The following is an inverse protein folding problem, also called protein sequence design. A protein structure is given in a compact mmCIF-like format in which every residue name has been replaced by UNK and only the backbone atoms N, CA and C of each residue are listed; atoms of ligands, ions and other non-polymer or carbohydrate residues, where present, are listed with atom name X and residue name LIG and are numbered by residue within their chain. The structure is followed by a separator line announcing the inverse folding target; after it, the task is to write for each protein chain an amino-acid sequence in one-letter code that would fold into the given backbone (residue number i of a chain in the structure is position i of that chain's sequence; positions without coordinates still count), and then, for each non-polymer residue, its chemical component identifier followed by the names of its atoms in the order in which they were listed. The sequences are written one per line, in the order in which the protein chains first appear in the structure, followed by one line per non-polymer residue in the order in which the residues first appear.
data_IF_626020364826
#
_entry.id   IF_626020364826
#
_cell.length_a   1.000
_cell.length_b   1.000
_cell.length_c   1.000
_cell.angle_alpha   90.00
_cell.angle_beta   90.00
_cell.angle_gamma   90.00
#
_symmetry.space_group_name_H-M   'P 1'
#
loop_
_entity.id
_entity.type
_entity.pdbx_description
1 polymer ?
#
# COMPACT_ATOMS: atom_id res chain seq x y z
N UNK A 1 13.61 8.96 27.10
CA UNK A 1 13.43 7.92 26.30
C UNK A 1 14.56 6.39 26.35
N UNK A 2 14.23 5.56 26.42
CA UNK A 2 15.67 4.26 26.19
C UNK A 2 15.28 4.39 24.37
N UNK A 3 16.69 4.32 23.92
CA UNK A 3 17.21 4.61 22.17
C UNK A 3 16.45 3.30 21.76
N UNK A 4 16.06 2.32 22.29
CA UNK A 4 15.22 0.98 21.53
C UNK A 4 13.62 1.46 21.31
N UNK A 5 13.30 2.49 22.21
CA UNK A 5 11.26 2.60 22.06
C UNK A 5 11.84 3.98 21.08
N UNK A 6 12.71 4.46 20.73
CA UNK A 6 12.38 5.75 19.97
C UNK A 6 12.73 4.76 18.35
N UNK A 7 13.62 3.59 18.52
CA UNK A 7 13.53 3.06 17.09
C UNK A 7 12.37 2.44 16.46
N UNK A 8 11.92 1.69 18.02
CA UNK A 8 10.65 1.37 17.46
C UNK A 8 9.46 2.20 16.95
N UNK A 9 9.12 3.29 17.60
CA UNK A 9 8.53 4.23 17.04
C UNK A 9 8.83 4.78 15.62
N UNK A 10 9.83 4.67 15.42
CA UNK A 10 10.21 5.33 14.12
C UNK A 10 10.02 3.81 12.98
N UNK A 11 10.03 3.11 13.43
CA UNK A 11 9.59 1.44 12.63
C UNK A 11 7.92 1.22 12.18
N UNK A 12 7.19 1.62 13.22
CA UNK A 12 6.16 1.81 13.16
C UNK A 12 5.52 2.88 12.32
N UNK A 13 5.83 4.38 12.78
CA UNK A 13 5.91 5.52 11.70
C UNK A 13 5.90 5.48 10.07
N UNK A 14 7.35 4.58 10.23
CA UNK A 14 7.60 4.30 7.88
C UNK A 14 6.19 3.51 7.99
N UNK A 15 5.80 2.04 8.62
CA UNK A 15 4.97 1.11 8.20
C UNK A 15 3.63 1.96 7.91
N UNK A 16 2.96 2.74 9.07
CA UNK A 16 2.15 3.46 9.00
C UNK A 16 2.21 4.31 7.16
N UNK A 17 3.29 5.13 7.30
CA UNK A 17 3.61 6.32 6.35
C UNK A 17 3.56 5.41 5.04
N UNK A 18 4.33 4.21 4.83
CA UNK A 18 4.03 3.21 3.58
C UNK A 18 2.59 3.24 3.06
N UNK A 19 1.89 2.78 4.54
CA UNK A 19 0.19 1.94 4.02
C UNK A 19 -0.46 3.46 3.33
N UNK A 20 -0.14 4.73 3.95
CA UNK A 20 -1.05 6.07 3.68
C UNK A 20 -0.34 6.19 2.31
N UNK A 21 0.77 6.58 2.07
CA UNK A 21 1.35 6.82 0.54
C UNK A 21 0.66 5.79 -0.34
N UNK A 22 0.60 3.81 -0.39
CA UNK A 22 0.07 3.52 -0.84
C UNK A 22 -1.58 3.08 -1.10
N UNK A 23 -2.46 4.06 -0.41
CA UNK A 23 -3.71 4.60 -0.19
C UNK A 23 -4.02 5.56 -1.42
N UNK A 24 -2.63 7.09 -0.60
CA UNK A 24 -2.88 7.67 -1.73
C UNK A 24 -2.59 7.75 -3.23
N UNK A 25 -1.76 7.03 -3.55
CA UNK A 25 -1.72 6.47 -4.78
C UNK A 25 -2.87 5.33 -5.33
N UNK A 26 -3.13 5.10 -4.50
CA UNK A 26 -4.46 4.18 -5.43
C UNK A 26 -5.51 5.53 -5.51
N UNK A 27 -6.37 6.46 -4.41
CA UNK A 27 -7.06 7.63 -4.35
C UNK A 27 -6.59 8.35 -5.95
N UNK A 28 -5.12 8.94 -6.39
CA UNK A 28 -5.18 9.56 -7.37
C UNK A 28 -5.26 8.90 -8.40
N UNK A 29 -4.65 7.49 -8.69
CA UNK A 29 -5.32 6.83 -10.03
C UNK A 29 -6.53 6.38 -10.72
N UNK A 30 -7.43 6.45 -8.91
CA UNK A 30 -8.39 6.39 -9.46
C UNK A 30 -9.53 7.36 -10.11
N UNK A 31 -8.73 9.00 -8.46
CA UNK A 31 -9.77 10.03 -9.48
C UNK A 31 -9.06 10.35 -10.80
N UNK A 32 -8.16 9.88 -11.01
CA UNK A 32 -7.45 10.11 -12.73
C UNK A 32 -7.62 8.92 -13.65
N UNK A 33 -8.91 7.94 -13.64
CA UNK A 33 -8.92 7.16 -14.52
C UNK A 33 -10.57 7.30 -15.01
N UNK A 34 -10.23 8.08 -15.98
CA UNK A 34 -11.53 8.89 -16.98
C UNK A 34 -11.05 7.34 -18.10
N UNK A 35 -12.45 6.71 -18.43
CA UNK A 35 -12.23 5.17 -19.39
C UNK A 35 -12.57 6.48 -20.49
N UNK A 36 -11.32 6.38 -21.02
CA UNK A 36 -11.23 7.51 -22.75
C UNK A 36 -11.69 6.15 -23.57
N UNK A 37 -13.42 6.02 -23.54
CA UNK A 37 -13.71 5.23 -24.23
C UNK A 37 -13.25 5.96 -25.76
N UNK A 38 -12.60 5.38 -26.18
CA UNK A 38 -12.51 6.46 -27.63
C UNK A 38 -14.17 6.54 -28.73
N UNK A 39 -14.11 7.14 -28.85
CA UNK A 39 -15.84 7.42 -29.20
C UNK A 39 -15.94 7.24 -30.28
N UNK A 40 -14.65 6.32 -31.50
CA UNK A 40 -14.69 6.50 -32.74
C UNK A 40 -14.22 5.41 -33.26
N UNK A 41 -14.59 4.49 -32.74
CA UNK A 41 -14.15 2.81 -33.65
C UNK A 41 -15.04 2.36 -33.52
N UNK A 42 -15.72 2.04 -34.84
CA UNK A 42 -17.08 0.95 -34.89
C UNK A 42 -17.02 -0.59 -34.76
N UNK A 43 -15.67 -0.84 -34.16
CA UNK A 43 -15.25 -1.87 -33.93
C UNK A 43 -15.28 -2.67 -32.65
N UNK A 44 -16.37 -3.14 -32.33
CA UNK A 44 -17.20 -3.87 -30.82
C UNK A 44 -15.28 -4.33 -30.37
N UNK A 45 -15.35 -5.27 -31.66
CA UNK A 45 -13.67 -6.07 -30.78
C UNK A 45 -13.22 -4.92 -30.86
N UNK A 46 -12.19 -4.38 -31.41
CA UNK A 46 -11.25 -3.02 -30.75
C UNK A 46 -11.75 -2.71 -29.49
N UNK A 47 -12.98 -1.97 -28.77
CA UNK A 47 -13.60 -1.31 -28.09
C UNK A 47 -13.10 -2.27 -26.62
N UNK A 48 -13.59 -3.83 -26.72
CA UNK A 48 -13.47 -4.66 -25.80
C UNK A 48 -11.79 -5.08 -25.51
N UNK A 49 -11.12 -5.53 -26.51
CA UNK A 49 -9.77 -5.44 -26.11
C UNK A 49 -9.23 -4.21 -25.53
N UNK A 50 -9.39 -3.13 -25.65
CA UNK A 50 -8.79 -1.89 -24.80
C UNK A 50 -9.69 -1.54 -23.57
N UNK A 51 -10.67 -2.32 -23.08
CA UNK A 51 -11.40 -2.22 -21.68
C UNK A 51 -10.88 -3.42 -21.11
N UNK A 52 -10.53 -4.66 -21.76
CA UNK A 52 -9.62 -5.40 -20.62
C UNK A 52 -8.55 -5.38 -21.11
N UNK A 53 -7.94 -4.72 -21.42
CA UNK A 53 -6.11 -4.03 -21.26
C UNK A 53 -6.71 -2.79 -20.09
N UNK A 54 -7.08 -1.95 -20.20
CA UNK A 54 -6.95 -0.86 -18.97
C UNK A 54 -7.87 -1.49 -18.10
N UNK A 55 -8.68 -2.51 -17.70
CA UNK A 55 -8.87 -3.44 -16.80
C UNK A 55 -7.61 -4.34 -16.13
N UNK A 56 -6.89 -4.83 -16.94
CA UNK A 56 -5.52 -5.55 -16.25
C UNK A 56 -4.87 -4.68 -15.98
N UNK A 57 -4.65 -3.48 -16.59
CA UNK A 57 -3.54 -2.55 -15.89
C UNK A 57 -4.13 -2.02 -14.42
N UNK A 58 -5.19 -1.83 -14.83
CA UNK A 58 -5.56 -1.38 -13.23
C UNK A 58 -5.61 -2.66 -12.34
N UNK A 59 -5.66 -3.97 -12.21
CA UNK A 59 -5.91 -4.78 -11.45
C UNK A 59 -4.28 -5.23 -11.05
N UNK A 60 -3.24 -5.01 -11.96
CA UNK A 60 -1.84 -4.96 -11.51
C UNK A 60 -1.62 -4.37 -10.74
N UNK A 61 -2.16 -3.15 -11.18
CA UNK A 61 -1.64 -1.38 -9.98
C UNK A 61 -2.48 -1.66 -8.34
N UNK A 62 -3.66 -2.88 -8.39
CA UNK A 62 -4.76 -2.96 -7.67
C UNK A 62 -3.71 -4.18 -6.47
N UNK A 63 -3.03 -5.17 -7.46
CA UNK A 63 -1.96 -5.78 -6.94
C UNK A 63 -1.04 -5.31 -6.20
N UNK A 64 -0.11 -4.43 -6.81
CA UNK A 64 1.39 -4.00 -6.48
C UNK A 64 0.87 -3.03 -5.15
N UNK A 65 -0.48 -2.83 -4.94
CA UNK A 65 -0.75 -1.98 -3.77
C UNK A 65 -1.29 -2.69 -2.57
N UNK A 66 -1.46 -3.55 -3.29
CA UNK A 66 -2.09 -4.82 -1.83
C UNK A 66 -0.84 -5.84 -0.89
N UNK A 67 0.41 -5.86 -2.13
CA UNK A 67 1.81 -5.72 -1.38
C UNK A 67 2.58 -5.20 -0.66
N UNK A 68 2.25 -4.09 -1.02
CA UNK A 68 2.64 -2.26 -0.14
C UNK A 68 2.06 -2.45 1.05
N UNK A 69 0.62 -2.39 1.06
CA UNK A 69 -0.04 -2.59 2.27
C UNK A 69 0.63 -4.13 3.24
N UNK A 70 0.63 -5.08 2.39
CA UNK A 70 0.83 -5.99 3.36
C UNK A 70 2.31 -5.82 4.20
N UNK A 71 3.13 -5.78 2.78
CA UNK A 71 4.01 -5.14 3.72
C UNK A 71 4.39 -4.13 4.55
N UNK A 72 3.84 -3.14 4.21
CA UNK A 72 3.59 -1.79 5.67
C UNK A 72 3.38 -2.97 6.93
N UNK A 73 2.58 -3.63 6.70
CA UNK A 73 1.65 -3.86 8.00
C UNK A 73 2.27 -4.90 8.60
N UNK A 74 3.56 -5.88 7.92
CA UNK A 74 4.54 -7.05 8.11
C UNK A 74 5.44 -5.97 9.39
N UNK A 75 6.09 -4.23 8.49
CA UNK A 75 7.25 -3.92 9.19
C UNK A 75 6.39 -3.12 10.75
N UNK A 76 5.15 -3.17 10.51
CA UNK A 76 4.48 -2.49 11.84
C UNK A 76 4.11 -3.10 12.66
N UNK A 77 4.02 -4.92 12.54
CA UNK A 77 3.92 -5.85 13.47
C UNK A 77 5.67 -5.61 14.23
N UNK A 78 6.40 -6.19 13.60
CA UNK A 78 7.61 -5.95 13.68
C UNK A 78 8.24 -4.61 14.73
N UNK A 79 7.77 -3.23 14.25
CA UNK A 79 7.98 -2.45 15.45
C UNK A 79 7.43 -2.46 16.48
N UNK A 80 5.54 -3.02 16.52
CA UNK A 80 5.24 -3.16 17.66
C UNK A 80 5.78 -4.49 18.78
N UNK A 81 6.62 -5.63 18.18
CA UNK A 81 6.81 -6.50 18.75
C UNK A 81 7.96 -6.33 19.41
N UNK A 82 8.77 -4.97 18.92
CA UNK A 82 10.08 -4.20 19.93
C UNK A 82 9.71 -3.61 20.96
N UNK A 83 8.32 -2.93 20.36
CA UNK A 83 7.95 -2.28 21.67
C UNK A 83 7.51 -3.03 22.82
N UNK A 84 7.06 -3.85 22.67
CA UNK A 84 6.75 -4.76 23.81
C UNK A 84 7.87 -5.30 24.26
N UNK A 85 8.85 -5.80 23.76
CA UNK A 85 9.95 -6.73 24.34
C UNK A 85 10.87 -5.39 25.31
N UNK A 86 10.86 -4.18 24.57
CA UNK A 86 11.32 -3.13 25.89
C UNK A 86 10.63 -2.98 26.21
N UNK A 87 9.53 -3.18 26.40
CA UNK A 87 8.65 -2.78 27.52
C UNK A 87 8.61 -4.11 28.43
N UNK A 88 9.12 -5.14 28.29
CA UNK A 88 8.68 -6.31 29.18
C UNK A 88 10.15 -6.30 29.76
N UNK A 89 11.51 -5.92 29.58
CA UNK A 89 12.84 -5.30 30.65
C UNK A 89 12.41 -4.83 32.04
N UNK A 90 11.70 -4.93 32.99
CA UNK A 90 11.56 -4.37 33.86
C UNK A 90 12.36 -5.31 35.32
N UNK A 91 12.52 -6.16 34.86
CA UNK A 91 12.13 -7.49 36.33
C UNK A 91 13.35 -8.60 36.19
N UNK A 92 14.75 -8.79 35.08
CA UNK A 92 15.18 -9.60 35.41
C UNK A 92 16.92 -8.73 35.88
N UNK A 93 17.08 -8.38 36.79
CA UNK A 93 18.65 -8.44 37.93
C UNK A 93 17.83 -8.35 38.55
#
# INVERSE_FOLDING_TARGET
MKSEQIVAYIVIAVGIGLILFAAYLAYSDYRTYSPQLSQSSQDVGSVLSSVISSLLVLAMKLGYLGILVWGGSLITKYGIQLLNESKKEPSKQ
#
